data_IF_890198221523
#
_entry.id   IF_890198221523
#
_cell.length_a   1.000
_cell.length_b   1.000
_cell.length_c   1.000
_cell.angle_alpha   90.00
_cell.angle_beta   90.00
_cell.angle_gamma   90.00
#
_symmetry.space_group_name_H-M   'P 1'
#
loop_
_entity.id
_entity.type
_entity.pdbx_description
1 polymer ?
#
# COMPACT_ATOMS: atom_id res chain seq x y z
N UNK A 1 32.37 -18.36 76.08
CA UNK A 1 33.16 -18.45 74.58
C UNK A 1 31.81 -18.36 73.96
N UNK A 2 31.65 -17.90 73.01
CA UNK A 2 30.64 -17.44 71.97
C UNK A 2 31.23 -17.41 70.46
N UNK A 3 31.23 -18.67 69.64
CA UNK A 3 31.84 -18.37 68.52
C UNK A 3 31.03 -18.13 67.28
N UNK A 4 31.40 -17.15 66.84
CA UNK A 4 30.66 -16.19 65.41
C UNK A 4 31.28 -17.39 64.21
N UNK A 5 29.75 -17.78 63.45
CA UNK A 5 30.34 -18.27 62.10
C UNK A 5 29.68 -17.41 60.74
N UNK A 6 30.95 -17.01 60.25
CA UNK A 6 31.09 -16.03 59.00
C UNK A 6 30.23 -16.56 58.03
N UNK A 7 29.33 -16.72 57.90
CA UNK A 7 29.03 -17.41 56.23
C UNK A 7 29.15 -16.17 54.96
N UNK A 8 30.22 -16.90 54.05
CA UNK A 8 30.40 -15.86 53.14
C UNK A 8 29.08 -16.88 52.08
N UNK A 9 28.55 -15.50 51.56
CA UNK A 9 27.72 -15.80 50.06
C UNK A 9 28.15 -15.67 49.16
N UNK A 10 28.94 -16.14 48.30
CA UNK A 10 28.80 -16.08 47.00
C UNK A 10 27.97 -16.05 46.05
N UNK A 11 27.43 -14.67 46.15
CA UNK A 11 26.57 -14.41 44.65
C UNK A 11 27.24 -14.47 43.31
N UNK A 12 26.91 -15.76 42.59
CA UNK A 12 26.87 -15.42 41.46
C UNK A 12 26.22 -14.90 40.71
N UNK A 13 26.77 -13.53 40.15
CA UNK A 13 25.86 -12.64 39.01
C UNK A 13 25.60 -13.76 37.80
N UNK A 14 25.23 -14.64 37.48
CA UNK A 14 24.85 -14.86 36.02
C UNK A 14 24.29 -13.46 34.91
N UNK A 15 25.32 -12.69 34.30
CA UNK A 15 25.18 -12.12 33.32
C UNK A 15 24.51 -12.75 32.11
N UNK A 16 23.34 -12.39 32.13
CA UNK A 16 22.72 -13.01 31.10
C UNK A 16 22.92 -12.13 29.27
N UNK A 17 23.64 -13.23 29.08
CA UNK A 17 23.76 -12.65 27.49
C UNK A 17 22.68 -12.51 26.82
N UNK A 18 21.87 -11.64 26.74
CA UNK A 18 21.16 -11.17 25.66
C UNK A 18 22.06 -11.00 24.09
N UNK A 19 21.85 -12.66 23.47
CA UNK A 19 22.23 -12.58 22.05
C UNK A 19 21.45 -11.94 21.04
N UNK A 20 22.38 -10.58 21.28
CA UNK A 20 21.75 -10.02 19.56
C UNK A 20 22.21 -11.27 18.14
N UNK A 21 21.46 -12.06 17.83
CA UNK A 21 21.66 -13.18 17.44
C UNK A 21 21.35 -12.54 15.70
N UNK A 22 20.89 -11.26 15.52
CA UNK A 22 20.63 -10.33 14.72
C UNK A 22 21.54 -10.34 12.93
N UNK A 23 22.95 -9.65 13.47
CA UNK A 23 23.35 -8.95 13.07
C UNK A 23 24.99 -9.78 11.81
N UNK A 24 24.67 -10.87 12.30
CA UNK A 24 25.59 -11.57 11.36
C UNK A 24 25.29 -12.44 10.16
N UNK A 25 23.93 -12.17 9.60
CA UNK A 25 23.17 -12.64 8.47
C UNK A 25 22.94 -11.85 7.40
N UNK A 26 23.40 -10.53 7.26
CA UNK A 26 23.33 -9.54 6.48
C UNK A 26 24.29 -9.41 6.07
N UNK A 27 24.05 -8.89 4.70
CA UNK A 27 24.97 -8.51 3.54
C UNK A 27 24.57 -6.94 3.10
N UNK A 28 25.90 -6.54 3.41
CA UNK A 28 25.49 -4.70 2.03
C UNK A 28 25.35 -4.94 0.57
N UNK A 29 25.13 -6.18 0.25
CA UNK A 29 24.75 -5.80 -1.17
C UNK A 29 23.63 -6.67 -1.17
N UNK A 30 22.25 -5.86 -1.73
CA UNK A 30 20.99 -6.91 -1.29
C UNK A 30 21.39 -8.15 -2.54
N UNK A 31 20.29 -9.28 -2.10
CA UNK A 31 20.05 -9.71 -3.51
C UNK A 31 18.48 -8.83 -3.72
N UNK A 32 18.47 -8.54 -5.17
CA UNK A 32 17.10 -7.80 -5.55
C UNK A 32 16.72 -8.28 -6.46
N UNK A 33 14.81 -7.61 -6.75
CA UNK A 33 14.18 -8.03 -8.29
C UNK A 33 13.24 -6.56 -8.60
N UNK A 34 13.02 -6.39 -9.60
CA UNK A 34 12.84 -5.48 -10.20
C UNK A 34 11.35 -6.07 -11.13
N UNK A 35 9.92 -5.62 -10.91
CA UNK A 35 9.39 -6.18 -12.07
C UNK A 35 7.92 -5.32 -12.51
N UNK A 36 7.80 -4.66 -13.73
CA UNK A 36 6.39 -3.86 -13.89
C UNK A 36 5.25 -4.65 -13.43
N UNK A 37 4.56 -4.18 -12.22
CA UNK A 37 3.31 -4.65 -12.09
C UNK A 37 2.53 -3.39 -11.56
N UNK A 38 0.95 -3.51 -11.41
CA UNK A 38 -0.05 -2.79 -11.03
C UNK A 38 0.20 -1.43 -12.14
N UNK A 39 0.65 -1.60 -13.18
CA UNK A 39 1.30 -0.40 -13.74
C UNK A 39 2.14 1.08 -13.37
N UNK A 40 2.71 -0.24 -12.10
CA UNK A 40 4.29 0.86 -11.63
C UNK A 40 5.45 0.12 -11.56
N UNK A 41 6.26 0.37 -11.42
CA UNK A 41 7.84 -0.38 -11.16
C UNK A 41 7.65 -0.56 -9.46
N UNK A 42 7.85 -2.24 -9.21
CA UNK A 42 8.25 -3.04 -8.29
C UNK A 42 9.34 -3.44 -7.72
N UNK A 43 10.21 -3.10 -6.59
CA UNK A 43 11.54 -3.68 -6.32
C UNK A 43 11.28 -4.05 -5.31
N UNK A 44 11.95 -5.22 -5.08
CA UNK A 44 12.34 -5.76 -3.53
C UNK A 44 13.57 -6.39 -3.61
N UNK A 45 14.15 -5.71 -2.20
CA UNK A 45 15.46 -5.45 -2.01
C UNK A 45 15.83 -6.68 -0.91
N UNK A 46 16.54 -7.54 -0.71
CA UNK A 46 16.86 -8.34 0.61
C UNK A 46 18.20 -8.03 0.67
N UNK A 47 18.23 -8.44 2.12
CA UNK A 47 20.20 -7.99 2.75
C UNK A 47 20.10 -9.48 3.54
N UNK A 48 19.39 -9.92 3.91
CA UNK A 48 19.77 -11.59 4.20
C UNK A 48 20.38 -12.21 3.68
N UNK A 49 21.68 -13.02 4.22
CA UNK A 49 21.98 -13.79 3.24
C UNK A 49 21.20 -15.26 2.98
N UNK A 50 21.52 -16.17 1.62
CA UNK A 50 20.59 -16.89 1.68
C UNK A 50 19.11 -17.45 1.73
N UNK A 51 18.42 -15.68 1.54
CA UNK A 51 17.35 -15.52 1.39
C UNK A 51 16.91 -14.82 -0.13
N UNK A 52 17.30 -15.68 -1.28
CA UNK A 52 16.58 -15.17 -2.33
C UNK A 52 15.92 -15.44 -3.27
N UNK A 53 15.17 -16.85 -2.57
CA UNK A 53 14.14 -17.55 -2.69
C UNK A 53 12.58 -16.77 -2.65
N UNK A 54 13.12 -15.87 -1.15
CA UNK A 54 12.12 -15.32 -0.75
C UNK A 54 11.74 -13.74 -1.47
N UNK A 55 12.57 -13.70 -2.67
CA UNK A 55 12.34 -12.90 -3.68
C UNK A 55 11.01 -13.07 -4.47
N UNK A 56 10.82 -14.15 -4.83
CA UNK A 56 9.90 -15.33 -5.86
C UNK A 56 8.77 -15.04 -4.98
N UNK A 57 8.31 -15.44 -3.60
CA UNK A 57 7.27 -15.96 -3.23
C UNK A 57 6.68 -13.80 -2.72
N UNK A 58 7.68 -13.15 -2.79
CA UNK A 58 6.98 -11.38 -2.52
C UNK A 58 6.78 -11.44 -3.66
N UNK A 59 7.14 -11.64 -5.31
CA UNK A 59 6.80 -11.17 -6.53
C UNK A 59 5.57 -11.69 -6.54
N UNK A 60 5.14 -13.41 -6.47
CA UNK A 60 4.11 -13.98 -6.55
C UNK A 60 3.03 -13.70 -6.20
N UNK A 61 3.17 -13.45 -4.67
CA UNK A 61 2.32 -12.31 -3.77
C UNK A 61 1.59 -10.96 -4.26
N UNK A 62 2.69 -10.27 -4.98
CA UNK A 62 1.88 -9.41 -5.59
C UNK A 62 1.25 -9.38 -6.66
N UNK A 63 1.88 -10.06 -7.52
CA UNK A 63 1.31 -11.03 -8.85
C UNK A 63 -0.05 -10.90 -8.25
N UNK A 64 -0.21 -12.12 -7.47
CA UNK A 64 -1.54 -13.17 -7.08
C UNK A 64 -2.46 -11.49 -6.51
N UNK A 65 -2.45 -10.89 -5.54
CA UNK A 65 -3.03 -9.77 -5.34
C UNK A 65 -3.37 -8.41 -6.57
N UNK A 66 -2.88 -8.23 -7.27
CA UNK A 66 -2.68 -7.65 -8.40
C UNK A 66 -3.90 -8.21 -9.32
N UNK A 67 -4.18 -9.38 -9.85
CA UNK A 67 -4.89 -10.17 -10.65
C UNK A 67 -6.47 -10.34 -10.16
N UNK A 68 -6.20 -10.30 -8.78
CA UNK A 68 -7.40 -10.63 -7.98
C UNK A 68 -7.94 -9.05 -7.79
N UNK A 69 -7.33 -8.24 -8.03
CA UNK A 69 -8.01 -6.46 -7.46
C UNK A 69 -8.12 -5.66 -8.48
N UNK A 70 -7.20 -6.06 -9.58
CA UNK A 70 -7.46 -5.29 -10.99
C UNK A 70 -8.76 -4.72 -11.35
N UNK A 71 -9.57 -3.49 -11.88
CA UNK A 71 -10.66 -2.95 -12.21
C UNK A 71 -10.50 -2.77 -13.93
N UNK A 72 -8.75 -3.08 -14.58
CA UNK A 72 -8.74 -2.82 -15.84
C UNK A 72 -8.54 -3.85 -16.59
N UNK A 73 -8.37 -5.17 -15.94
CA UNK A 73 -8.77 -6.84 -16.61
C UNK A 73 -10.08 -7.14 -16.30
N UNK A 74 -10.61 -8.04 -17.06
CA UNK A 74 -11.64 -9.08 -16.63
C UNK A 74 -11.31 -10.17 -16.22
N UNK A 75 -12.49 -10.35 -15.69
CA UNK A 75 -12.28 -11.54 -14.29
C UNK A 75 -11.51 -11.68 -13.22
N UNK A 76 -10.94 -10.47 -12.74
CA UNK A 76 -10.92 -10.29 -11.70
C UNK A 76 -11.87 -10.07 -10.33
N UNK A 77 -11.53 -10.36 -9.15
CA UNK A 77 -12.63 -10.64 -8.35
C UNK A 77 -13.36 -9.09 -8.12
N UNK A 78 -12.47 -8.06 -8.28
CA UNK A 78 -13.39 -6.66 -8.05
C UNK A 78 -14.11 -6.40 -9.19
N UNK A 79 -13.30 -6.69 -10.53
CA UNK A 79 -14.54 -6.93 -11.64
C UNK A 79 -16.01 -7.46 -11.73
N UNK A 80 -15.33 -8.61 -11.53
CA UNK A 80 -16.52 -9.62 -10.77
C UNK A 80 -17.88 -8.36 -9.79
N UNK A 81 -17.52 -8.42 -9.02
CA UNK A 81 -18.42 -7.43 -7.83
C UNK A 81 -18.66 -6.48 -8.68
N UNK A 82 -17.97 -5.47 -9.64
CA UNK A 82 -18.44 -3.72 -10.59
C UNK A 82 -19.58 -4.73 -11.27
N UNK A 83 -19.40 -6.20 -12.05
CA UNK A 83 -20.65 -6.78 -13.27
C UNK A 83 -21.69 -7.13 -12.33
N UNK A 84 -21.82 -7.41 -11.23
CA UNK A 84 -22.95 -7.54 -10.44
C UNK A 84 -23.75 -6.43 -9.71
N UNK A 85 -23.34 -5.74 -9.39
CA UNK A 85 -23.53 -4.31 -9.25
C UNK A 85 -25.33 -4.19 -8.99
N UNK A 86 -25.89 -3.78 -8.02
CA UNK A 86 -27.40 -3.75 -8.46
C UNK A 86 -28.12 -5.14 -8.78
N UNK A 87 -27.68 -6.59 -8.79
CA UNK A 87 -28.09 -7.71 -9.13
C UNK A 87 -28.09 -8.56 -7.69
N UNK A 88 -26.87 -8.96 -7.39
CA UNK A 88 -26.53 -9.71 -6.36
C UNK A 88 -25.01 -9.61 -5.42
N UNK A 89 -25.22 -10.33 -4.21
CA UNK A 89 -23.38 -10.47 -3.37
C UNK A 89 -22.63 -11.25 -4.52
N UNK A 90 -21.27 -11.26 -4.36
CA UNK A 90 -20.13 -11.75 -4.94
C UNK A 90 -19.33 -11.93 -3.72
N UNK A 91 -18.99 -13.56 -3.86
CA UNK A 91 -18.38 -14.04 -2.89
C UNK A 91 -16.54 -13.83 -3.62
N UNK A 92 -15.78 -13.73 -2.39
CA UNK A 92 -14.43 -13.18 -2.83
C UNK A 92 -13.73 -14.05 -1.85
N UNK A 93 -12.21 -13.81 -2.24
CA UNK A 93 -11.08 -13.98 -1.42
C UNK A 93 -11.02 -13.24 -0.15
N UNK A 94 -10.40 -14.28 0.91
CA UNK A 94 -10.46 -13.56 2.28
C UNK A 94 -9.18 -12.62 1.71
N UNK A 95 -8.50 -12.32 1.02
CA UNK A 95 -7.69 -11.03 0.46
C UNK A 95 -8.43 -9.65 0.09
N UNK A 96 -9.57 -10.24 -0.74
CA UNK A 96 -9.85 -8.98 -1.73
C UNK A 96 -11.12 -8.47 -0.11
N UNK A 97 -11.83 -9.77 0.61
CA UNK A 97 -12.98 -9.52 1.67
C UNK A 97 -11.87 -8.39 2.25
N UNK A 98 -10.93 -8.45 2.90
CA UNK A 98 -10.46 -7.69 3.72
C UNK A 98 -9.81 -6.55 3.74
N UNK A 99 -9.05 -6.66 1.93
CA UNK A 99 -9.12 -4.94 1.51
C UNK A 99 -10.28 -4.37 1.09
N UNK A 100 -11.49 -4.59 0.95
CA UNK A 100 -12.92 -4.15 1.20
C UNK A 100 -13.11 -3.27 2.04
N UNK A 101 -13.17 -4.38 2.99
CA UNK A 101 -13.35 -4.25 4.48
C UNK A 101 -12.93 -2.74 5.13
N UNK A 102 -11.37 -3.15 4.83
CA UNK A 102 -10.21 -1.87 5.05
C UNK A 102 -10.79 -0.08 4.67
N UNK A 103 -10.96 -0.63 3.12
CA UNK A 103 -11.37 0.15 2.13
C UNK A 103 -12.87 1.14 2.99
N UNK A 104 -13.59 0.33 2.98
CA UNK A 104 -14.77 0.78 3.95
C UNK A 104 -14.25 1.42 5.10
N UNK A 105 -13.47 1.22 6.17
CA UNK A 105 -13.05 1.79 6.65
C UNK A 105 -12.60 3.41 6.51
N UNK A 106 -11.95 3.03 5.60
CA UNK A 106 -11.14 4.52 5.50
C UNK A 106 -12.54 5.69 4.82
N UNK A 107 -13.15 4.87 4.05
CA UNK A 107 -14.38 5.41 3.70
C UNK A 107 -15.05 6.47 4.94
N UNK A 108 -15.60 5.59 5.51
CA UNK A 108 -16.24 6.11 7.06
C UNK A 108 -14.96 7.33 7.65
N UNK A 109 -13.71 7.52 7.50
CA UNK A 109 -13.01 7.93 8.39
C UNK A 109 -12.46 8.89 7.58
N UNK A 110 -12.74 9.02 6.04
CA UNK A 110 -11.99 9.91 5.47
C UNK A 110 -12.39 11.49 5.41
N UNK A 111 -13.48 11.85 6.13
CA UNK A 111 -14.37 12.66 6.08
C UNK A 111 -14.90 12.88 4.38
N UNK A 112 -15.57 11.89 4.10
CA UNK A 112 -15.56 11.85 2.51
C UNK A 112 -14.62 12.50 1.56
N UNK A 113 -13.02 12.16 1.78
CA UNK A 113 -12.22 12.70 1.28
C UNK A 113 -11.64 11.29 0.22
N UNK A 114 -12.09 10.15 0.68
CA UNK A 114 -11.73 9.19 0.18
C UNK A 114 -13.24 8.13 -0.31
N UNK A 115 -13.47 7.36 -1.23
CA UNK A 115 -14.91 6.87 -1.30
C UNK A 115 -14.46 5.80 -1.72
N UNK A 116 -14.45 4.72 -1.59
CA UNK A 116 -13.84 3.37 -2.18
C UNK A 116 -14.92 2.75 -3.55
N UNK A 117 -15.91 3.51 -3.55
CA UNK A 117 -17.21 3.56 -4.84
C UNK A 117 -16.84 4.35 -5.94
N UNK A 118 -16.04 5.39 -5.56
CA UNK A 118 -15.26 5.89 -6.96
C UNK A 118 -15.09 5.61 -8.14
N UNK A 119 -15.25 3.83 -8.98
CA UNK A 119 -15.11 3.42 -10.05
C UNK A 119 -15.83 3.93 -10.67
N UNK A 120 -17.23 4.65 -11.01
CA UNK A 120 -18.12 5.50 -11.92
C UNK A 120 -17.36 6.61 -12.64
N UNK A 121 -16.38 7.41 -11.56
CA UNK A 121 -15.99 8.44 -11.84
C UNK A 121 -14.35 8.41 -12.31
N UNK A 122 -13.92 7.52 -12.16
CA UNK A 122 -12.32 7.52 -12.46
C UNK A 122 -12.30 6.14 -13.63
N UNK A 123 -13.25 5.59 -13.76
CA UNK A 123 -13.91 4.98 -15.61
C UNK A 123 -14.43 5.79 -16.22
N UNK A 124 -14.70 7.36 -15.91
CA UNK A 124 -14.98 8.32 -16.93
C UNK A 124 -13.90 8.81 -17.58
N UNK A 125 -12.60 9.36 -16.38
CA UNK A 125 -11.45 10.48 -16.43
C UNK A 125 -10.32 9.47 -17.45
N UNK A 126 -10.32 8.25 -17.22
CA UNK A 126 -9.22 7.13 -17.65
C UNK A 126 -7.96 8.14 -17.15
N UNK A 127 -7.75 8.63 -15.96
CA UNK A 127 -6.35 9.52 -16.16
C UNK A 127 -5.03 8.37 -15.75
N UNK A 128 -4.34 8.84 -16.44
CA UNK A 128 -3.01 7.21 -16.77
C UNK A 128 -3.06 6.22 -17.45
N UNK A 129 -4.27 6.20 -18.49
CA UNK A 129 -4.51 5.60 -19.58
C UNK A 129 -3.94 6.29 -20.92
N UNK A 130 -3.73 5.19 -21.98
CA UNK A 130 -3.41 6.11 -22.98
C UNK A 130 -5.13 7.26 -23.93
N UNK A 131 -6.55 6.42 -23.35
CA UNK A 131 -7.79 7.03 -23.87
C UNK A 131 -8.08 7.92 -22.64
N UNK A 132 -7.37 8.55 -21.65
CA UNK A 132 -7.45 9.60 -20.82
C UNK A 132 -8.03 11.02 -21.42
N UNK A 133 -9.32 11.17 -21.08
CA UNK A 133 -9.91 12.45 -21.30
C UNK A 133 -10.64 13.32 -20.40
N UNK A 134 -11.12 14.65 -20.27
CA UNK A 134 -12.14 15.38 -19.01
C UNK A 134 -13.13 15.04 -20.12
N UNK A 135 -13.93 14.39 -19.13
CA UNK A 135 -15.64 14.55 -19.10
C UNK A 135 -16.48 15.82 -19.39
N UNK A 136 -17.72 15.61 -19.96
CA UNK A 136 -18.73 16.38 -19.94
C UNK A 136 -18.98 16.56 -18.57
N UNK A 137 -19.79 17.34 -18.24
CA UNK A 137 -20.22 18.07 -16.55
C UNK A 137 -21.57 16.80 -16.76
N UNK A 138 -22.31 17.08 -17.10
CA UNK A 138 -23.41 15.53 -17.66
C UNK A 138 -22.69 14.50 -17.12
N UNK A 139 -22.14 14.06 -18.23
CA UNK A 139 -21.08 12.71 -17.62
C UNK A 139 -20.99 12.26 -16.18
N UNK A 140 -20.41 13.66 -15.79
CA UNK A 140 -19.90 13.61 -14.42
C UNK A 140 -21.62 13.55 -13.32
N UNK A 141 -22.32 14.44 -13.44
CA UNK A 141 -23.40 14.76 -12.69
C UNK A 141 -24.53 13.03 -12.98
N UNK A 142 -24.22 12.64 -14.25
CA UNK A 142 -24.78 11.42 -13.88
C UNK A 142 -24.10 10.25 -13.43
N UNK A 143 -22.96 10.16 -13.05
CA UNK A 143 -21.56 9.04 -12.45
C UNK A 143 -21.90 9.73 -11.32
N UNK A 144 -21.64 10.78 -10.90
CA UNK A 144 -21.09 11.02 -9.53
C UNK A 144 -22.50 10.91 -8.13
N UNK A 145 -23.63 10.35 -8.12
CA UNK A 145 -24.53 9.84 -7.50
C UNK A 145 -24.29 8.41 -7.07
N UNK A 146 -23.74 7.51 -8.08
CA UNK A 146 -23.39 6.46 -7.85
C UNK A 146 -22.11 6.49 -6.78
N UNK A 147 -21.25 7.87 -6.45
CA UNK A 147 -19.83 7.40 -5.64
C UNK A 147 -20.83 7.48 -4.47
N UNK A 148 -20.95 6.24 -3.47
CA UNK A 148 -21.11 6.17 -1.95
C UNK A 148 -21.28 4.85 -1.42
N UNK A 149 -20.09 4.76 -0.73
CA UNK A 149 -19.77 3.86 -0.09
C UNK A 149 -20.67 3.00 1.29
N UNK A 150 -21.84 3.78 1.29
CA UNK A 150 -23.05 3.41 2.48
C UNK A 150 -23.50 2.31 1.62
N UNK A 151 -23.63 2.18 0.43
CA UNK A 151 -24.20 1.28 -0.86
C UNK A 151 -23.30 0.23 -0.68
N UNK A 152 -22.37 -0.57 -0.42
CA UNK A 152 -21.40 -0.96 -0.44
C UNK A 152 -21.42 -2.57 1.12
N UNK A 153 -22.34 -3.43 0.90
CA UNK A 153 -22.55 -4.40 2.01
C UNK A 153 -21.87 -5.43 1.77
N UNK A 154 -21.62 -5.60 3.10
CA UNK A 154 -20.76 -7.72 3.46
C UNK A 154 -21.08 -7.97 4.25
N UNK A 155 -21.40 -9.40 4.02
CA UNK A 155 -21.83 -10.53 5.02
C UNK A 155 -20.72 -10.98 5.46
N UNK A 156 -20.07 -11.17 6.81
CA UNK A 156 -18.90 -11.61 7.21
C UNK A 156 -19.00 -13.31 6.96
N UNK A 157 -19.86 -13.98 7.74
CA UNK A 157 -20.04 -15.43 7.52
C UNK A 157 -19.81 -16.01 6.02
N UNK A 158 -20.25 -15.17 4.92
CA UNK A 158 -20.09 -15.69 3.58
C UNK A 158 -18.54 -15.34 2.66
N UNK A 159 -18.13 -14.28 2.88
CA UNK A 159 -17.68 -13.26 2.46
C UNK A 159 -17.93 -12.91 1.03
N UNK A 160 -19.08 -12.28 1.51
CA UNK A 160 -19.55 -11.42 0.00
C UNK A 160 -19.53 -10.33 0.47
N UNK A 161 -19.46 -9.69 -1.20
CA UNK A 161 -19.62 -7.92 -1.26
C UNK A 161 -20.57 -7.78 -2.22
N UNK A 162 -21.41 -6.94 -1.91
CA UNK A 162 -22.79 -6.37 -2.85
C UNK A 162 -22.59 -4.71 -3.17
N UNK A 163 -22.55 -4.55 -4.15
CA UNK A 163 -22.83 -2.89 -4.49
C UNK A 163 -24.51 -3.17 -4.63
N UNK A 164 -25.72 -2.47 -3.90
CA UNK A 164 -26.64 -2.10 -4.31
C UNK A 164 -27.43 -1.92 -5.24
N UNK A 165 -26.91 -1.07 -5.26
CA UNK A 165 -27.32 -0.41 -6.83
C UNK A 165 -26.55 -0.65 -8.03
N UNK A 166 -27.16 -0.61 -9.46
CA UNK A 166 -26.90 -0.61 -10.92
C UNK A 166 -25.82 -0.01 -11.28
N UNK A 167 -24.89 -0.02 -11.86
CA UNK A 167 -23.62 0.92 -12.35
C UNK A 167 -22.94 1.53 -11.44
N UNK A 168 -22.87 1.10 -10.16
CA UNK A 168 -21.75 1.51 -9.27
C UNK A 168 -20.37 0.37 -9.22
N UNK A 169 -19.76 1.20 -9.23
CA UNK A 169 -18.27 0.42 -9.08
C UNK A 169 -17.30 0.46 -7.91
N UNK A 170 -16.68 -0.15 -7.56
CA UNK A 170 -15.36 -0.35 -6.80
C UNK A 170 -14.20 0.01 -7.48
N UNK A 171 -13.42 0.98 -6.93
CA UNK A 171 -11.98 1.39 -7.37
C UNK A 171 -11.10 1.31 -5.93
N UNK A 172 -10.44 0.65 -6.01
CA UNK A 172 -9.54 0.62 -4.74
C UNK A 172 -7.78 0.77 -5.07
N UNK A 173 -8.09 1.23 -6.28
CA UNK A 173 -6.17 1.94 -6.31
C UNK A 173 -5.78 2.73 -5.43
N UNK A 174 -6.41 3.69 -4.49
CA UNK A 174 -6.18 4.33 -3.53
C UNK A 174 -5.44 3.91 -2.15
N UNK A 175 -5.74 2.56 -2.36
CA UNK A 175 -5.28 1.42 -1.19
C UNK A 175 -4.68 0.32 -1.11
N UNK A 176 -4.80 0.33 -2.19
CA UNK A 176 -4.11 -1.61 -2.93
C UNK A 176 -2.61 -1.54 -2.57
N UNK A 177 -2.29 -0.43 -3.19
CA UNK A 177 -0.51 -0.59 -3.27
C UNK A 177 -0.01 -0.61 -1.83
N UNK A 178 -0.90 -0.18 -0.83
CA UNK A 178 -0.21 -0.24 0.73
C UNK A 178 -0.65 -1.68 1.22
N UNK A 179 -1.97 -1.90 1.17
CA UNK A 179 -2.38 -3.38 1.14
C UNK A 179 -1.51 -4.72 0.57
N UNK A 180 -1.30 -4.25 -0.69
CA UNK A 180 -0.11 -5.07 -1.06
C UNK A 180 1.21 -5.47 -0.72
N UNK A 181 1.91 -4.02 -0.56
CA UNK A 181 3.04 -4.05 0.26
C UNK A 181 2.94 -4.80 1.78
N UNK A 182 1.44 -4.54 2.30
CA UNK A 182 1.62 -5.20 3.77
C UNK A 182 1.82 -6.69 3.72
N UNK A 183 0.85 -7.15 2.56
CA UNK A 183 1.19 -8.78 2.56
C UNK A 183 2.33 -9.03 1.77
N UNK A 184 2.86 -8.69 1.13
CA UNK A 184 4.70 -8.68 0.56
C UNK A 184 5.26 -8.91 2.20
N UNK A 185 5.05 -7.99 2.81
CA UNK A 185 6.05 -7.74 3.98
C UNK A 185 5.32 -9.05 5.02
N UNK A 186 4.68 -9.36 5.23
CA UNK A 186 4.24 -10.62 6.01
C UNK A 186 4.60 -12.20 5.56
N UNK A 187 5.28 -12.21 4.19
CA UNK A 187 5.69 -13.35 3.49
C UNK A 187 7.53 -13.07 3.61
N UNK A 188 7.56 -12.00 3.48
CA UNK A 188 9.15 -11.53 3.29
C UNK A 188 9.64 -12.36 5.19
N UNK A 189 8.96 -11.71 6.09
CA UNK A 189 8.66 -12.00 7.60
C UNK A 189 8.71 -13.54 8.06
N UNK A 190 8.04 -14.47 7.27
CA UNK A 190 7.85 -15.54 6.83
C UNK A 190 8.90 -16.46 6.73
N UNK A 191 9.38 -16.08 5.56
CA UNK A 191 10.75 -16.83 5.21
C UNK A 191 11.32 -16.49 5.98
N UNK A 192 11.49 -15.74 7.18
CA UNK A 192 12.25 -15.59 7.69
C UNK A 192 13.53 -14.06 7.47
N UNK A 193 13.21 -13.48 6.56
CA UNK A 193 14.09 -12.33 6.19
C UNK A 193 13.45 -10.98 7.38
N UNK A 194 14.75 -10.57 7.54
CA UNK A 194 15.10 -9.47 9.00
C UNK A 194 15.52 -8.54 8.21
N UNK A 195 15.75 -8.02 7.44
CA UNK A 195 16.42 -6.94 6.37
C UNK A 195 15.81 -6.85 5.03
N UNK A 196 14.85 -5.73 5.00
CA UNK A 196 14.54 -5.62 3.17
C UNK A 196 14.10 -4.01 2.92
N UNK A 197 14.02 -3.87 1.62
CA UNK A 197 13.20 -2.56 1.47
C UNK A 197 12.15 -3.01 -0.03
N UNK A 198 10.97 -2.84 0.25
CA UNK A 198 9.69 -3.14 -0.56
C UNK A 198 9.31 -1.85 -1.00
N UNK A 199 9.32 -1.38 -2.58
CA UNK A 199 9.02 -0.36 -3.26
C UNK A 199 8.22 -0.68 -4.33
N UNK A 200 6.60 -0.70 -3.95
CA UNK A 200 5.19 -0.24 -4.92
C UNK A 200 5.38 0.93 -5.30
N UNK A 201 6.52 1.41 -6.37
CA UNK A 201 6.03 2.57 -7.19
C UNK A 201 5.87 3.88 -6.06
N UNK A 202 7.01 3.80 -5.61
CA UNK A 202 7.61 4.96 -4.39
C UNK A 202 6.66 5.08 -3.02
N UNK A 203 5.56 3.23 -3.19
CA UNK A 203 5.37 3.04 -1.42
C UNK A 203 6.71 2.61 -1.02
N UNK A 204 7.69 3.08 -0.04
CA UNK A 204 8.17 2.35 0.38
C UNK A 204 8.41 1.91 1.81
N UNK A 205 8.76 0.61 1.82
CA UNK A 205 8.92 -0.14 3.19
C UNK A 205 9.87 -0.45 3.38
N UNK A 206 10.46 -0.25 4.89
CA UNK A 206 11.72 -0.70 5.03
C UNK A 206 11.89 -1.74 6.33
N UNK A 207 12.17 -3.21 6.49
CA UNK A 207 12.64 -3.95 7.46
C UNK A 207 13.53 -4.09 7.77
N UNK A 208 13.55 -4.04 8.95
CA UNK A 208 14.64 -3.90 9.72
C UNK A 208 15.57 -3.29 9.73
N UNK A 209 16.82 -3.49 10.40
CA UNK A 209 17.64 -2.66 10.55
C UNK A 209 18.74 -2.84 8.93
N UNK A 210 19.18 -1.31 8.79
CA UNK A 210 20.58 -1.00 7.41
C UNK A 210 21.02 -2.37 7.86
N UNK A 211 21.49 -2.91 6.53
CA UNK A 211 23.01 -3.52 7.24
C UNK A 211 23.93 -2.98 7.32
N UNK A 212 24.13 -1.28 6.26
CA UNK A 212 25.22 -1.01 6.66
C UNK A 212 25.77 -0.09 8.02
N UNK A 213 24.95 0.40 9.02
CA UNK A 213 24.98 1.03 9.88
C UNK A 213 24.14 0.55 11.38
N UNK A 214 23.43 -0.71 10.59
CA UNK A 214 22.82 -1.68 11.60
C UNK A 214 21.35 -0.83 12.56
N UNK A 215 21.10 0.12 12.15
CA UNK A 215 20.51 1.28 12.44
C UNK A 215 19.01 1.58 11.53
N UNK A 216 18.59 2.77 11.98
CA UNK A 216 17.76 2.86 10.63
C UNK A 216 18.50 3.42 9.44
N UNK A 217 17.46 3.32 8.12
CA UNK A 217 17.33 3.90 6.98
C UNK A 217 17.07 4.87 6.68
N UNK A 218 18.12 5.78 5.52
CA UNK A 218 18.14 6.89 5.53
C UNK A 218 16.62 6.69 3.83
N UNK A 219 16.01 7.07 3.92
CA UNK A 219 14.79 7.44 3.20
C UNK A 219 14.59 8.48 2.69
N UNK A 220 14.69 8.61 1.28
CA UNK A 220 14.72 10.28 0.85
C UNK A 220 13.44 10.48 0.05
N UNK A 221 12.75 11.33 0.41
CA UNK A 221 11.47 12.12 0.29
C UNK A 221 11.92 12.82 -1.45
N UNK A 222 11.19 12.14 -2.71
CA UNK A 222 10.80 12.75 -3.71
C UNK A 222 10.51 14.39 -3.87
N UNK A 223 11.61 14.91 -4.50
CA UNK A 223 11.17 17.01 -4.60
C UNK A 223 10.11 16.66 -5.83
N UNK A 224 9.14 16.56 -6.25
CA UNK A 224 7.86 16.71 -6.81
C UNK A 224 8.37 17.65 -8.02
N UNK A 225 9.01 18.63 -8.10
CA UNK A 225 9.85 19.60 -9.39
C UNK A 225 10.51 18.85 -9.71
N UNK A 226 11.09 17.90 -9.49
CA UNK A 226 12.51 17.25 -10.48
C UNK A 226 12.12 15.93 -11.18
N UNK A 227 13.41 15.16 -11.77
CA UNK A 227 13.11 13.65 -12.21
C UNK A 227 13.05 12.94 -10.75
N UNK A 228 12.06 11.54 -11.31
CA UNK A 228 12.40 10.51 -10.15
C UNK A 228 13.26 10.01 -10.05
N UNK A 229 13.56 9.98 -8.31
CA UNK A 229 15.22 10.22 -7.74
C UNK A 229 16.12 11.01 -7.41
N UNK A 230 15.26 12.32 -7.33
CA UNK A 230 15.91 12.84 -6.94
C UNK A 230 15.12 13.57 -5.54
N UNK A 231 15.81 13.62 -4.38
CA UNK A 231 14.89 13.68 -2.75
C UNK A 231 15.35 15.34 -2.55
N UNK A 232 14.29 15.98 -2.06
CA UNK A 232 14.15 16.89 -1.23
C UNK A 232 14.91 16.75 0.08
N UNK A 233 14.76 15.98 0.78
CA UNK A 233 15.40 15.90 1.87
C UNK A 233 14.97 14.07 2.13
N UNK A 234 15.42 13.61 3.39
CA UNK A 234 15.32 12.57 4.07
C UNK A 234 15.02 12.17 5.13
N UNK A 235 14.37 10.90 5.54
CA UNK A 235 13.83 10.87 7.18
C UNK A 235 14.64 9.31 7.25
N UNK A 236 14.89 9.43 9.01
CA UNK A 236 15.35 7.90 9.20
C UNK A 236 14.25 7.47 9.11
N UNK A 237 14.11 5.97 9.08
CA UNK A 237 13.03 4.99 9.70
C UNK A 237 13.40 3.47 9.40
N UNK A 238 13.18 3.08 10.36
CA UNK A 238 12.90 1.06 10.66
C UNK A 238 11.87 0.73 10.79
N UNK A 239 11.32 -0.27 9.92
CA UNK A 239 9.90 -1.10 11.04
C UNK A 239 9.18 0.27 10.24
N UNK A 240 8.91 0.96 9.02
CA UNK A 240 8.01 1.53 8.92
C UNK A 240 7.86 2.02 7.04
N UNK A 241 7.01 2.49 7.29
CA UNK A 241 6.53 3.05 5.58
C UNK A 241 6.52 4.03 5.16
N UNK A 242 6.89 4.67 3.84
CA UNK A 242 6.63 6.27 3.46
C UNK A 242 6.29 5.78 1.92
N UNK A 243 5.10 6.84 2.29
CA UNK A 243 3.69 6.96 1.03
C UNK A 243 4.13 7.75 0.36
N UNK A 244 4.08 8.25 -0.53
CA UNK A 244 3.90 9.37 -1.20
C UNK A 244 3.20 9.30 -2.01
N UNK A 245 1.82 10.53 -2.12
CA UNK A 245 0.73 10.64 -2.72
C UNK A 245 1.36 12.29 -3.53
N UNK A 246 1.46 11.73 -4.78
CA UNK A 246 1.61 12.78 -5.35
C UNK A 246 1.11 13.65 -7.13
N UNK A 247 0.77 14.77 -7.26
CA UNK A 247 -0.38 15.17 -8.59
C UNK A 247 0.47 15.04 -9.13
N UNK A 248 2.28 14.71 -9.83
CA UNK A 248 3.24 14.51 -10.70
C UNK A 248 2.66 12.95 -11.07
N UNK A 249 2.65 12.15 -10.42
CA UNK A 249 2.48 10.89 -10.74
C UNK A 249 2.03 10.67 -12.26
N UNK A 250 0.57 11.24 -12.56
CA UNK A 250 0.04 10.53 -13.25
C UNK A 250 -1.32 11.61 -13.44
N UNK A 251 -1.40 12.19 -14.40
CA UNK A 251 -2.58 13.27 -15.11
C UNK A 251 -2.75 13.69 -16.87
N UNK A 252 -3.95 14.95 -16.63
CA UNK A 252 -4.21 14.40 -17.84
C UNK A 252 -4.00 16.46 -18.50
N UNK A 253 -3.75 16.88 -19.09
CA UNK A 253 -3.11 18.01 -18.98
C UNK A 253 -4.54 18.48 -20.66
N UNK A 254 -5.00 19.31 -19.79
CA UNK A 254 -5.87 20.16 -21.00
C UNK A 254 -5.99 21.43 -21.05
N UNK A 255 -5.33 21.80 -21.95
CA UNK A 255 -4.66 23.47 -21.93
C UNK A 255 -3.74 23.67 -21.17
N UNK A 256 -4.13 24.80 -20.19
CA UNK A 256 -3.13 25.22 -19.03
C UNK A 256 -3.50 23.81 -17.84
N UNK A 257 -4.84 23.89 -17.50
CA UNK A 257 -4.68 22.88 -16.78
C UNK A 257 -4.39 21.45 -16.50
N UNK A 258 -4.06 21.30 -14.82
CA UNK A 258 -3.42 19.66 -15.17
C UNK A 258 -4.37 18.91 -14.04
N UNK A 259 -4.86 18.02 -14.31
CA UNK A 259 -5.66 17.24 -13.51
C UNK A 259 -5.17 15.87 -13.09
N UNK A 260 -4.69 15.84 -11.77
CA UNK A 260 -4.06 14.76 -11.08
C UNK A 260 -5.37 13.56 -11.43
N UNK A 261 -4.43 11.89 -10.57
CA UNK A 261 -5.88 10.98 -10.92
C UNK A 261 -6.04 10.73 -9.15
N UNK A 262 -6.27 11.75 -8.70
CA UNK A 262 -6.31 12.28 -6.93
C UNK A 262 -7.71 12.84 -7.16
N UNK A 263 -8.76 11.88 -7.33
CA UNK A 263 -10.33 12.37 -7.39
C UNK A 263 -10.78 12.89 -5.82
N UNK A 264 -11.33 13.57 -6.29
CA UNK A 264 -12.80 14.42 -5.27
C UNK A 264 -13.99 13.65 -5.34
N UNK A 265 -14.29 12.54 -4.39
CA UNK A 265 -15.54 11.78 -4.32
C UNK A 265 -17.00 12.62 -4.46
N UNK A 266 -16.52 14.57 -3.94
CA UNK A 266 -18.18 15.21 -3.86
C UNK A 266 -18.09 15.98 -5.16
N UNK A 267 -17.08 15.66 -6.13
CA UNK A 267 -17.02 16.79 -7.33
C UNK A 267 -16.96 15.77 -8.18
N UNK A 268 -16.57 14.98 -8.65
CA UNK A 268 -16.36 13.90 -9.53
C UNK A 268 -15.15 14.86 -10.23
N UNK A 269 -14.44 15.58 -9.63
CA UNK A 269 -13.00 15.63 -10.66
C UNK A 269 -12.13 15.94 -9.50
N UNK A 270 -10.63 15.84 -10.08
CA UNK A 270 -9.83 15.60 -9.51
C UNK A 270 -9.22 17.21 -8.61
N UNK A 271 -8.84 16.62 -7.56
CA UNK A 271 -8.37 17.90 -6.41
C UNK A 271 -7.73 18.85 -6.96
N UNK A 272 -7.92 20.34 -6.67
CA UNK A 272 -7.36 21.23 -7.20
C UNK A 272 -6.70 22.22 -5.98
N UNK A 273 -5.70 22.39 -5.16
CA UNK A 273 -5.22 22.68 -4.54
C UNK A 273 -3.74 23.09 -4.56
N UNK A 274 -2.81 23.82 -3.93
CA UNK A 274 -1.31 24.40 -4.36
C UNK A 274 -0.74 22.97 -3.12
N UNK A 275 -1.47 21.81 -3.05
CA UNK A 275 -0.24 20.73 -2.74
C UNK A 275 0.51 19.87 -3.96
N UNK A 276 2.02 19.74 -4.13
CA UNK A 276 1.50 19.29 -5.20
C UNK A 276 2.14 17.41 -4.69
N UNK A 277 2.49 17.35 -3.70
CA UNK A 277 2.37 15.58 -3.06
C UNK A 277 2.46 15.78 -1.31
N UNK A 278 2.11 14.64 -1.11
CA UNK A 278 1.58 14.33 0.75
C UNK A 278 2.52 12.90 0.86
N UNK A 279 3.74 12.79 1.97
CA UNK A 279 4.24 12.46 2.64
C UNK A 279 3.95 11.71 3.72
N UNK A 280 3.52 10.35 3.84
CA UNK A 280 3.09 9.59 5.49
C UNK A 280 3.92 8.56 5.65
N UNK A 281 4.41 8.91 6.93
CA UNK A 281 5.10 7.33 7.65
C UNK A 281 4.06 7.09 8.99
N UNK A 282 4.05 5.41 8.56
CA UNK A 282 3.27 4.82 9.33
C UNK A 282 3.88 3.27 9.41
N UNK A 283 3.70 2.58 9.98
CA UNK A 283 3.71 1.23 10.84
C UNK A 283 3.28 0.35 9.68
N UNK A 284 1.86 0.17 8.80
CA UNK A 284 1.75 -0.33 8.09
C UNK A 284 1.14 0.29 6.57
N UNK A 285 1.32 0.00 5.39
CA UNK A 285 1.48 1.06 4.39
C UNK A 285 -0.21 1.13 4.11
N UNK A 286 -1.09 0.52 4.56
CA UNK A 286 -2.61 0.12 4.01
C UNK A 286 -2.58 1.89 4.84
N UNK A 287 -2.40 1.92 6.15
CA UNK A 287 -2.64 3.48 6.78
C UNK A 287 -1.89 4.68 5.74
N UNK A 288 -1.15 4.66 5.17
CA UNK A 288 -0.51 5.86 4.15
C UNK A 288 -0.77 5.61 2.90
N UNK A 289 -1.44 4.77 2.62
CA UNK A 289 -2.32 5.37 0.88
C UNK A 289 -3.22 6.34 1.29
#
# INVERSE_FOLDING_TARGET
LLLMLLTVVTGCSTKSKTQNKSTTNLTTKPTEDTQFLMGTVCTIKIYNKNKSAALDDGFARIKKLADEITVNQKGSEVDKINAEAGKKPVKVSADVYDLCKKAYYYSQNSHESFDMAIGPITSLWRIGFPDAHKPTQKQIDTRLPLVNYLNVKFNDAERTVYLTRKNMKLDLGGIAKGYITDQVKKVLVKDGVTSAIIDLGGNVYVLGPSPTNHSNWTVGIQDPKKSRGTAIGSIPEMNKTIVTSGIYERYLKVGKTIYSHLMDPKTGYPFQNNLMGVSIVTKNLVDGD
#
